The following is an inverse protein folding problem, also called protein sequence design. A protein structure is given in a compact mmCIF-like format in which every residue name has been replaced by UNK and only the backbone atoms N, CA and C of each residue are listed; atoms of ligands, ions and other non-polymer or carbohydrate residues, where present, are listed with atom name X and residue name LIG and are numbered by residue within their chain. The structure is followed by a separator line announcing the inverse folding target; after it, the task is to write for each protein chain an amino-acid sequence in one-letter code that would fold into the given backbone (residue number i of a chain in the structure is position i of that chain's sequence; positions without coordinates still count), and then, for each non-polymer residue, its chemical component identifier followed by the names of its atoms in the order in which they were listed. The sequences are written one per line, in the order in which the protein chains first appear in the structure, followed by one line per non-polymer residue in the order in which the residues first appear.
data_IF_624239302838
#
_entry.id   IF_624239302838
#
_cell.length_a   1.000
_cell.length_b   1.000
_cell.length_c   1.000
_cell.angle_alpha   90.00
_cell.angle_beta   90.00
_cell.angle_gamma   90.00
#
_symmetry.space_group_name_H-M   'P 1'
#
loop_
_entity.id
_entity.type
_entity.pdbx_description
1 polymer ?
#
# COMPACT_ATOMS: atom_id res chain seq x y z
N UNK A 1 17.20 -4.87 -9.57
CA UNK A 1 15.91 -4.45 -10.01
C UNK A 1 15.92 -2.52 -9.47
N UNK A 2 15.93 -1.48 -10.48
CA UNK A 2 15.78 -0.43 -10.32
C UNK A 2 14.44 -0.02 -10.32
N UNK A 3 14.20 0.89 -9.99
CA UNK A 3 12.32 1.18 -10.01
C UNK A 3 12.44 2.41 -11.55
N UNK A 4 11.19 1.96 -12.13
CA UNK A 4 11.57 3.13 -13.46
C UNK A 4 10.35 4.09 -13.37
N UNK A 5 10.69 5.34 -13.07
CA UNK A 5 9.59 6.60 -13.83
C UNK A 5 8.24 6.35 -14.68
N UNK A 6 8.66 5.73 -16.09
CA UNK A 6 7.64 5.10 -16.97
C UNK A 6 6.90 4.28 -16.57
N UNK A 7 7.45 2.95 -15.66
CA UNK A 7 6.58 1.91 -15.30
C UNK A 7 5.82 2.41 -14.66
N UNK A 8 6.17 3.59 -13.38
CA UNK A 8 5.58 3.88 -12.43
C UNK A 8 4.03 5.00 -13.41
N UNK A 9 4.20 5.33 -13.94
CA UNK A 9 3.09 6.06 -14.84
C UNK A 9 2.19 5.00 -15.22
N UNK A 10 2.74 4.55 -16.18
CA UNK A 10 1.59 3.18 -16.39
C UNK A 10 1.02 2.76 -15.63
N UNK A 11 1.62 2.26 -14.43
CA UNK A 11 0.33 1.47 -13.41
C UNK A 11 -0.43 2.38 -12.86
N UNK A 12 0.25 4.28 -12.90
CA UNK A 12 -0.80 4.97 -12.36
C UNK A 12 -1.98 4.91 -13.69
N UNK A 13 -1.62 5.11 -14.85
CA UNK A 13 -2.97 5.02 -15.55
C UNK A 13 -4.03 3.69 -15.57
N UNK A 14 -3.27 3.03 -15.57
CA UNK A 14 -4.24 1.91 -15.13
C UNK A 14 -5.16 1.60 -13.41
N UNK A 15 -4.45 2.69 -12.64
CA UNK A 15 -5.58 2.44 -11.27
C UNK A 15 -6.10 3.95 -11.68
N UNK A 16 -6.11 4.97 -12.69
CA UNK A 16 -6.69 6.05 -12.71
C UNK A 16 -8.02 5.70 -13.64
N UNK A 17 -8.11 4.77 -14.50
CA UNK A 17 -9.06 4.02 -15.13
C UNK A 17 -9.73 2.73 -14.68
N UNK A 18 -9.74 2.46 -13.09
CA UNK A 18 -10.14 1.44 -12.41
C UNK A 18 -9.57 -0.28 -12.80
N UNK A 19 -8.42 -0.18 -13.74
CA UNK A 19 -8.32 -1.55 -14.31
C UNK A 19 -7.39 -2.15 -13.13
N UNK A 20 -6.42 -1.34 -12.36
CA UNK A 20 -5.84 -1.81 -10.89
C UNK A 20 -6.78 -1.16 -9.78
N UNK A 21 -7.15 -2.37 -9.11
CA UNK A 21 -7.55 -1.77 -7.59
C UNK A 21 -6.42 -2.32 -6.35
N UNK A 22 -5.94 -1.42 -5.40
CA UNK A 22 -5.27 -1.88 -4.40
C UNK A 22 -5.87 -2.33 -3.31
N UNK A 23 -5.95 -3.67 -3.13
CA UNK A 23 -6.28 -4.30 -1.81
C UNK A 23 -5.68 -3.72 -0.95
N UNK A 24 -6.24 -2.80 -0.47
CA UNK A 24 -5.91 -2.56 1.37
C UNK A 24 -6.52 -3.34 2.36
N UNK A 25 -5.55 -3.76 3.23
CA UNK A 25 -6.42 -4.71 4.50
C UNK A 25 -6.74 -3.81 5.55
N UNK A 26 -5.62 -2.81 6.09
CA UNK A 26 -5.83 -2.45 7.25
C UNK A 26 -5.09 -1.29 7.04
N UNK A 27 -5.92 0.25 7.56
CA UNK A 27 -5.22 1.50 7.84
C UNK A 27 -5.31 1.86 9.52
N UNK A 28 -4.03 2.47 9.56
CA UNK A 28 -3.39 2.81 10.69
C UNK A 28 -3.25 3.98 10.62
N UNK A 29 -3.40 4.52 12.18
CA UNK A 29 -2.59 6.50 11.91
C UNK A 29 -1.46 6.04 12.50
N UNK A 30 -0.32 7.46 12.08
CA UNK A 30 0.79 7.38 12.02
C UNK A 30 1.04 7.07 13.59
N UNK A 31 0.56 7.23 14.23
CA UNK A 31 1.10 6.99 16.18
C UNK A 31 1.35 5.67 16.24
N UNK A 32 0.99 4.97 15.48
CA UNK A 32 0.64 3.20 15.59
C UNK A 32 1.14 2.90 14.61
N UNK A 33 2.10 3.38 14.16
CA UNK A 33 3.48 2.74 13.17
C UNK A 33 3.96 1.51 13.57
N UNK A 34 3.74 1.48 15.07
CA UNK A 34 4.62 -0.28 15.54
C UNK A 34 3.75 -1.65 15.13
N UNK A 35 2.41 -0.78 16.09
CA UNK A 35 1.13 -2.04 15.28
C UNK A 35 1.12 -2.52 13.87
N UNK A 36 1.35 -1.51 12.93
CA UNK A 36 0.86 -1.43 11.42
C UNK A 36 2.47 -2.56 11.59
N UNK A 37 4.03 -2.07 11.98
CA UNK A 37 4.23 -3.75 11.37
C UNK A 37 4.20 -4.90 12.10
N UNK A 38 3.99 -4.88 13.64
CA UNK A 38 3.50 -5.87 14.35
C UNK A 38 2.55 -6.91 13.37
N UNK A 39 1.36 -6.28 12.91
CA UNK A 39 0.32 -6.60 11.87
C UNK A 39 0.99 -7.23 10.89
N UNK A 40 1.71 -6.65 10.43
CA UNK A 40 2.17 -6.98 8.88
C UNK A 40 3.27 -8.32 9.27
N UNK A 41 4.06 -8.19 9.80
CA UNK A 41 5.14 -9.29 10.65
C UNK A 41 4.42 -10.38 11.16
N UNK A 42 3.18 -10.22 11.47
CA UNK A 42 2.59 -11.69 12.20
C UNK A 42 2.17 -12.44 11.16
N UNK A 43 2.16 -11.97 9.34
CA UNK A 43 1.74 -12.65 7.99
C UNK A 43 0.44 -12.47 8.07
N UNK A 44 -0.81 -12.21 8.66
CA UNK A 44 -1.99 -12.06 8.71
C UNK A 44 -2.41 -10.96 7.19
N UNK A 45 -1.72 -9.93 6.87
CA UNK A 45 -1.69 -8.91 5.84
C UNK A 45 -1.97 -9.48 4.66
N UNK A 46 -3.54 -9.25 4.08
CA UNK A 46 -3.74 -9.64 2.84
C UNK A 46 -4.14 -8.45 2.35
N UNK A 47 -2.73 -8.15 1.80
CA UNK A 47 -2.43 -6.82 0.80
C UNK A 47 -2.04 -5.93 1.67
N UNK A 48 -1.98 -4.62 1.39
CA UNK A 48 -1.27 -3.62 1.87
C UNK A 48 -1.94 -3.02 3.08
N UNK A 49 -0.74 -2.72 4.02
CA UNK A 49 -1.23 -1.86 5.68
C UNK A 49 -0.67 -0.47 4.89
N UNK A 50 -1.27 0.59 5.47
CA UNK A 50 -1.65 2.04 4.91
C UNK A 50 -1.45 2.46 6.23
N UNK A 51 -0.31 3.34 5.90
CA UNK A 51 -0.48 4.08 7.58
C UNK A 51 -1.08 5.78 6.74
N UNK A 52 -2.17 5.95 7.78
CA UNK A 52 -2.63 7.49 7.42
C UNK A 52 -1.67 9.02 8.04
N UNK A 53 -1.28 9.32 7.76
CA UNK A 53 -0.68 11.22 7.55
C UNK A 53 -2.28 11.96 7.70
N UNK A 54 -2.15 12.40 8.38
CA UNK A 54 -3.43 13.80 8.83
C UNK A 54 -2.42 14.87 8.75
#
# INVERSE_FOLDING_TARGET
MKPSGSQLKVIKEFMEVGLIKPVIDKVFPLKEVGDAFQYLESGRAKGKVVIRIK
#
